data_IF_928495120765
#
_entry.id   IF_928495120765
#
_cell.length_a   1.000
_cell.length_b   1.000
_cell.length_c   1.000
_cell.angle_alpha   90.00
_cell.angle_beta   90.00
_cell.angle_gamma   90.00
#
_symmetry.space_group_name_H-M   'P 1'
#
loop_
_entity.id
_entity.type
_entity.pdbx_description
1 polymer ?
#
# COMPACT_ATOMS: atom_id res chain seq x y z
N UNK A 1 5.92 2.42 12.98
CA UNK A 1 5.38 1.36 13.88
C UNK A 1 6.67 0.23 13.97
N UNK A 2 7.39 -0.26 14.97
CA UNK A 2 8.20 -0.82 14.81
C UNK A 2 7.36 -2.86 14.63
N UNK A 3 8.10 -3.37 13.87
CA UNK A 3 7.64 -4.79 13.60
C UNK A 3 6.95 -5.58 15.20
N UNK A 4 7.48 -5.70 16.14
CA UNK A 4 6.95 -6.15 17.66
C UNK A 4 5.92 -5.91 17.69
N UNK A 5 5.74 -4.27 18.09
CA UNK A 5 4.15 -3.46 18.12
C UNK A 5 3.11 -4.08 16.87
N UNK A 6 4.11 -3.59 15.50
CA UNK A 6 2.32 -4.20 14.48
C UNK A 6 2.12 -5.03 14.72
N UNK A 7 2.82 -6.53 14.85
CA UNK A 7 2.12 -7.89 15.05
C UNK A 7 1.23 -7.82 16.84
N UNK A 8 1.11 -7.30 17.37
CA UNK A 8 1.07 -7.43 18.95
C UNK A 8 -0.02 -6.50 19.11
N UNK A 9 -0.66 -5.40 18.55
CA UNK A 9 -1.56 -4.31 18.67
C UNK A 9 -2.70 -4.79 17.93
N UNK A 10 -3.82 -4.09 18.32
CA UNK A 10 -5.05 -4.81 17.36
C UNK A 10 -4.70 -2.99 16.40
N UNK A 11 -6.02 -3.81 15.11
CA UNK A 11 -5.74 -3.47 14.18
C UNK A 11 -6.02 -1.56 13.79
N UNK A 12 -6.75 -1.18 14.87
CA UNK A 12 -7.26 0.27 15.15
C UNK A 12 -5.85 1.29 15.76
N UNK A 13 -4.75 0.02 16.74
CA UNK A 13 -3.85 1.18 16.91
C UNK A 13 -2.85 1.35 15.68
N UNK A 14 -3.16 0.52 14.37
CA UNK A 14 -1.89 0.85 13.23
C UNK A 14 -2.58 2.33 12.92
N UNK A 15 -3.78 2.30 12.38
CA UNK A 15 -4.63 3.79 12.08
C UNK A 15 -4.14 4.42 13.08
N UNK A 16 -4.02 4.40 14.59
CA UNK A 16 -3.96 5.88 15.21
C UNK A 16 -2.40 6.02 14.95
N UNK A 17 -1.50 4.97 15.01
CA UNK A 17 0.09 5.49 14.70
C UNK A 17 -0.07 5.62 13.20
N UNK A 18 -0.72 5.66 12.19
CA UNK A 18 -0.45 6.05 11.41
C UNK A 18 -1.08 7.90 10.68
N UNK A 19 -2.38 8.08 11.46
CA UNK A 19 -2.58 9.52 11.56
C UNK A 19 -1.76 10.41 12.36
N UNK A 20 -1.65 9.90 13.58
CA UNK A 20 -0.46 10.81 14.07
C UNK A 20 0.76 11.02 13.54
N UNK A 21 1.62 10.00 12.75
CA UNK A 21 2.62 10.37 12.32
C UNK A 21 2.33 11.40 11.03
N UNK A 22 1.41 11.24 10.25
CA UNK A 22 0.85 11.83 8.85
C UNK A 22 0.38 13.93 9.30
N UNK A 23 -0.45 13.63 10.66
CA UNK A 23 -0.54 14.82 10.60
C UNK A 23 0.42 15.49 11.70
N UNK A 24 1.48 14.90 12.11
CA UNK A 24 2.98 15.53 12.55
C UNK A 24 3.64 16.00 11.20
N UNK A 25 4.01 14.84 10.53
CA UNK A 25 4.34 15.05 9.42
C UNK A 25 4.40 16.04 8.22
N UNK A 26 2.99 16.17 7.75
CA UNK A 26 2.36 17.32 7.26
C UNK A 26 1.93 18.52 8.06
N UNK A 27 2.38 18.53 9.24
CA UNK A 27 2.54 20.25 10.12
C UNK A 27 1.22 20.02 10.41
N UNK A 28 0.43 19.66 10.57
CA UNK A 28 -0.94 19.57 11.16
C UNK A 28 -1.57 20.10 12.51
N UNK A 29 -0.53 19.02 12.69
CA UNK A 29 -0.60 19.11 14.81
C UNK A 29 1.17 19.15 14.76
N UNK A 30 1.78 19.49 16.09
CA UNK A 30 2.99 19.17 16.62
C UNK A 30 3.52 18.33 17.06
N UNK A 31 4.43 17.32 17.09
CA UNK A 31 4.26 16.63 18.20
C UNK A 31 4.42 17.15 19.77
N UNK A 32 4.99 18.14 19.88
CA UNK A 32 4.90 18.49 21.43
C UNK A 32 3.31 18.97 21.79
N UNK A 33 1.97 19.17 20.66
CA UNK A 33 0.99 19.42 21.15
C UNK A 33 0.21 17.67 21.05
N UNK A 34 0.49 16.48 20.59
CA UNK A 34 0.62 15.35 20.83
C UNK A 34 0.73 14.88 22.58
N UNK A 35 1.86 15.00 22.55
CA UNK A 35 2.73 15.00 23.46
C UNK A 35 1.64 14.90 24.77
N UNK A 36 1.43 16.30 24.84
CA UNK A 36 0.84 17.49 26.19
C UNK A 36 -0.37 16.85 25.93
N UNK A 37 -1.25 16.36 25.27
CA UNK A 37 -2.25 15.61 24.96
C UNK A 37 -2.15 14.42 25.84
N UNK A 38 -1.57 13.46 25.49
CA UNK A 38 -1.25 11.97 25.70
C UNK A 38 -1.02 12.56 27.51
N UNK A 39 -0.38 13.23 27.73
CA UNK A 39 0.31 13.49 29.22
C UNK A 39 -1.22 13.99 30.28
N UNK A 40 -2.38 14.26 29.25
CA UNK A 40 -3.52 15.05 29.86
C UNK A 40 -4.01 13.50 30.49
N UNK A 41 -4.51 12.91 28.96
CA UNK A 41 -5.44 11.88 28.81
C UNK A 41 -4.65 10.61 30.37
N UNK A 42 -4.05 10.51 30.39
CA UNK A 42 -2.94 9.37 31.18
C UNK A 42 -3.40 9.46 32.98
N UNK A 43 -3.37 11.25 32.82
CA UNK A 43 -3.50 12.01 33.73
C UNK A 43 -5.05 11.81 34.70
N UNK A 44 -5.18 12.43 35.99
CA UNK A 44 -6.95 13.19 36.39
C UNK A 44 -7.17 14.36 35.73
N UNK A 45 -6.79 14.40 34.37
CA UNK A 45 -6.91 15.80 33.36
C UNK A 45 -8.10 15.80 33.00
N UNK A 46 -9.34 16.16 33.00
CA UNK A 46 -10.52 16.06 32.16
C UNK A 46 -9.68 16.36 30.74
N UNK A 47 -10.23 15.73 29.84
CA UNK A 47 -9.83 15.89 28.65
C UNK A 47 -11.18 16.79 27.36
N UNK A 48 -10.56 17.81 27.20
CA UNK A 48 -11.72 18.84 26.76
C UNK A 48 -11.82 17.75 25.10
N UNK A 49 -12.50 17.61 24.76
CA UNK A 49 -13.56 16.65 23.52
C UNK A 49 -14.06 17.60 22.77
N UNK A 50 -14.04 19.07 23.19
CA UNK A 50 -15.16 19.85 22.55
C UNK A 50 -15.09 19.94 21.32
N UNK A 51 -14.23 19.84 20.69
CA UNK A 51 -13.44 20.28 19.68
C UNK A 51 -13.86 19.68 17.79
N UNK A 52 -15.58 20.59 18.28
CA UNK A 52 -16.42 20.28 17.21
C UNK A 52 -16.54 18.99 16.06
N UNK A 53 -17.71 18.89 16.52
CA UNK A 53 -18.30 17.58 15.46
C UNK A 53 -17.96 18.02 13.69
N UNK A 54 -17.24 16.44 13.13
CA UNK A 54 -16.92 16.48 11.96
C UNK A 54 -18.35 17.23 10.93
N UNK A 55 -18.87 17.78 9.95
CA UNK A 55 -19.49 18.21 8.94
C UNK A 55 -20.21 16.41 8.79
N UNK A 56 -20.99 15.90 9.23
CA UNK A 56 -21.17 14.72 8.52
C UNK A 56 -21.87 14.57 7.55
N UNK A 57 -22.47 15.60 6.70
CA UNK A 57 -22.84 16.23 5.33
C UNK A 57 -21.57 15.51 4.84
N UNK A 58 -20.33 16.37 4.74
CA UNK A 58 -19.06 16.52 4.03
C UNK A 58 -18.21 15.12 4.32
N UNK A 59 -18.20 14.16 5.36
CA UNK A 59 -17.81 13.01 5.75
C UNK A 59 -18.60 12.01 4.83
N UNK A 60 -19.69 12.22 4.56
CA UNK A 60 -20.69 11.24 3.86
C UNK A 60 -20.41 11.29 2.74
N UNK A 61 -20.61 12.39 1.93
CA UNK A 61 -19.81 12.71 0.21
C UNK A 61 -18.76 12.52 0.01
N UNK A 62 -17.42 12.30 0.83
CA UNK A 62 -16.29 11.69 0.59
C UNK A 62 -16.40 10.49 0.41
N UNK A 63 -17.08 9.98 1.47
CA UNK A 63 -17.25 8.10 1.37
C UNK A 63 -17.80 7.85 0.07
N UNK A 64 -18.68 8.76 -0.17
CA UNK A 64 -19.81 8.33 -2.10
C UNK A 64 -18.83 8.38 -2.84
N UNK A 65 -17.58 9.38 -2.96
CA UNK A 65 -16.93 10.54 -3.96
C UNK A 65 -16.19 9.15 -4.20
N UNK A 66 -15.39 8.53 -3.00
CA UNK A 66 -14.36 7.50 -3.13
C UNK A 66 -13.19 7.75 -3.77
N UNK A 67 -12.20 7.21 -3.76
CA UNK A 67 -11.00 7.39 -4.14
C UNK A 67 -10.59 6.25 -5.39
N UNK A 68 -10.45 6.87 -6.49
CA UNK A 68 -10.38 6.34 -7.74
C UNK A 68 -9.11 6.43 -8.49
N UNK A 69 -7.85 5.26 -8.14
CA UNK A 69 -6.22 5.51 -8.65
C UNK A 69 -6.19 5.19 -9.98
N UNK A 70 -7.21 4.82 -10.73
CA UNK A 70 -7.32 4.44 -12.37
C UNK A 70 -6.81 5.58 -12.63
N UNK A 71 -6.32 6.12 -13.86
CA UNK A 71 -5.79 7.00 -14.47
C UNK A 71 -5.71 6.44 -15.96
N UNK A 72 -6.53 6.39 -17.06
CA UNK A 72 -6.38 6.71 -18.24
C UNK A 72 -5.90 5.11 -18.66
N UNK A 73 -5.63 5.27 -20.21
CA UNK A 73 -4.82 4.16 -20.73
C UNK A 73 -3.59 4.66 -21.11
N UNK A 74 -2.33 3.69 -20.99
CA UNK A 74 -1.25 3.72 -21.09
C UNK A 74 -0.75 3.12 -22.33
N UNK A 75 0.09 2.68 -22.85
CA UNK A 75 0.93 1.55 -23.51
C UNK A 75 1.20 0.37 -22.94
N UNK A 76 0.76 -0.69 -22.71
CA UNK A 76 1.16 -1.51 -22.17
C UNK A 76 2.68 -2.38 -22.82
N UNK A 77 3.73 -2.11 -21.56
CA UNK A 77 4.60 -3.13 -22.41
C UNK A 77 4.28 -4.61 -22.85
N UNK A 78 3.39 -4.88 -21.78
CA UNK A 78 3.34 -6.53 -21.57
C UNK A 78 1.56 -7.33 -22.09
N UNK A 79 1.26 -7.90 -23.08
CA UNK A 79 -0.39 -8.36 -22.75
C UNK A 79 -0.26 -9.70 -21.69
N UNK A 80 -1.86 -10.22 -21.69
CA UNK A 80 -2.35 -11.44 -21.00
C UNK A 80 -1.78 -12.82 -21.89
N UNK A 81 -0.56 -13.76 -21.11
CA UNK A 81 -0.04 -14.35 -21.58
C UNK A 81 1.48 -14.27 -21.62
N UNK A 82 2.01 -13.28 -21.20
CA UNK A 82 3.51 -12.85 -21.54
C UNK A 82 3.94 -13.49 -20.29
N UNK A 83 5.16 -14.25 -20.32
CA UNK A 83 6.01 -14.34 -19.64
C UNK A 83 6.84 -13.02 -19.46
N UNK A 84 6.58 -13.11 -17.87
CA UNK A 84 7.40 -11.72 -16.84
C UNK A 84 8.58 -12.13 -15.89
N UNK A 85 9.32 -11.94 -15.78
CA UNK A 85 10.39 -11.70 -14.13
C UNK A 85 9.85 -10.27 -13.46
N UNK A 86 9.83 -10.98 -12.19
CA UNK A 86 10.00 -9.82 -11.00
C UNK A 86 11.09 -9.50 -11.01
N UNK A 87 11.53 -7.99 -11.22
CA UNK A 87 13.11 -7.72 -10.81
C UNK A 87 13.27 -7.84 -9.31
N UNK A 88 14.41 -7.98 -9.20
CA UNK A 88 14.98 -7.49 -7.61
C UNK A 88 15.33 -6.40 -7.11
N UNK A 89 14.31 -5.37 -6.75
CA UNK A 89 14.62 -4.25 -6.57
C UNK A 89 14.03 -4.41 -4.68
N UNK A 90 15.03 -3.63 -4.03
CA UNK A 90 14.63 -3.59 -2.67
C UNK A 90 14.60 -1.82 -2.35
N UNK A 91 13.37 -1.02 -2.21
CA UNK A 91 13.20 0.20 -2.26
C UNK A 91 13.18 0.43 -0.84
N UNK A 92 13.60 1.73 -0.34
CA UNK A 92 14.02 1.64 0.91
C UNK A 92 12.21 2.45 1.84
N UNK A 93 11.53 2.96 0.70
CA UNK A 93 10.36 3.59 1.12
C UNK A 93 9.49 2.57 0.60
N UNK A 94 7.74 3.48 0.39
CA UNK A 94 7.00 1.94 0.67
C UNK A 94 6.87 1.70 -1.37
N UNK A 95 6.67 0.59 -0.99
CA UNK A 95 6.28 -0.54 -2.18
C UNK A 95 5.58 -1.31 -2.37
N UNK A 96 4.72 -1.95 -3.46
CA UNK A 96 3.70 -3.06 -3.28
C UNK A 96 4.12 -4.38 -3.71
N UNK A 97 5.60 -4.26 -4.21
CA UNK A 97 5.99 -5.30 -4.55
C UNK A 97 6.24 -6.17 -3.42
N UNK A 98 5.95 -7.78 -2.61
CA UNK A 98 6.39 -8.22 -1.73
C UNK A 98 7.54 -8.86 -2.25
N UNK A 99 8.54 -9.05 -0.75
CA UNK A 99 9.69 -9.55 -1.00
C UNK A 99 9.50 -11.38 -1.86
N UNK A 100 8.96 -11.96 -1.26
CA UNK A 100 8.60 -13.65 -1.71
C UNK A 100 8.16 -13.40 -3.47
N UNK A 101 8.11 -12.28 -3.66
CA UNK A 101 8.20 -12.22 -5.32
C UNK A 101 9.30 -12.12 -6.12
N UNK A 102 10.17 -11.03 -5.47
CA UNK A 102 11.56 -10.69 -6.33
C UNK A 102 12.13 -12.25 -6.72
N UNK A 103 12.22 -11.90 -8.27
CA UNK A 103 13.09 -12.88 -9.15
C UNK A 103 12.37 -13.76 -9.84
N UNK A 104 10.95 -13.73 -8.76
CA UNK A 104 10.01 -14.68 -9.19
C UNK A 104 9.65 -14.83 -10.94
N UNK A 105 9.39 -15.70 -12.15
CA UNK A 105 8.77 -16.03 -13.03
C UNK A 105 7.73 -16.05 -12.83
N UNK A 106 6.59 -15.36 -13.53
CA UNK A 106 5.10 -15.75 -13.83
C UNK A 106 4.70 -15.26 -15.08
N UNK A 107 3.22 -15.54 -15.12
CA UNK A 107 2.76 -15.14 -16.59
C UNK A 107 1.29 -14.12 -16.35
N UNK A 108 1.52 -13.26 -17.36
CA UNK A 108 0.43 -12.04 -16.80
C UNK A 108 -1.12 -13.03 -17.22
N UNK A 109 -1.78 -12.49 -16.50
CA UNK A 109 -3.28 -13.44 -16.76
C UNK A 109 -3.91 -11.93 -17.18
N UNK A 110 -3.96 -10.60 -17.01
CA UNK A 110 -4.92 -9.65 -17.16
C UNK A 110 -3.93 -8.59 -17.22
N UNK A 111 -4.71 -7.52 -18.21
CA UNK A 111 -3.83 -6.17 -17.67
C UNK A 111 -5.25 -5.31 -17.18
N UNK A 112 -4.96 -4.52 -16.27
CA UNK A 112 -6.06 -3.70 -16.06
C UNK A 112 -6.23 -2.77 -16.10
N UNK A 113 -5.38 -1.81 -16.92
CA UNK A 113 -5.12 -0.31 -17.18
C UNK A 113 -3.82 0.53 -16.51
N UNK A 114 -3.81 1.64 -16.56
CA UNK A 114 -3.23 2.46 -15.86
C UNK A 114 -3.38 3.02 -14.44
N UNK A 115 -2.27 2.95 -13.60
CA UNK A 115 -3.00 3.29 -12.46
C UNK A 115 -1.97 4.21 -11.72
N UNK A 116 -1.80 4.69 -10.44
CA UNK A 116 -1.39 5.59 -9.54
C UNK A 116 0.14 4.56 -8.98
N UNK A 117 1.16 4.87 -9.13
CA UNK A 117 2.36 3.85 -8.31
C UNK A 117 1.96 4.13 -6.90
N UNK A 118 2.15 3.50 -6.02
CA UNK A 118 2.11 3.68 -4.44
C UNK A 118 3.52 4.44 -4.06
N UNK A 119 4.54 3.79 -4.81
CA UNK A 119 5.72 4.10 -4.29
C UNK A 119 6.29 5.27 -4.46
N UNK A 120 5.81 6.20 -5.76
CA UNK A 120 6.10 7.60 -5.89
C UNK A 120 5.01 8.23 -4.86
N UNK A 121 3.67 7.82 -4.56
CA UNK A 121 2.51 8.30 -4.26
C UNK A 121 2.81 8.53 -2.78
N UNK A 122 3.20 7.85 -2.17
CA UNK A 122 3.84 7.86 -0.91
C UNK A 122 4.81 9.14 -0.17
N UNK A 123 5.37 9.29 -1.19
CA UNK A 123 6.07 10.15 -1.51
C UNK A 123 5.43 11.92 -1.35
N UNK A 124 4.25 11.52 -1.74
CA UNK A 124 3.94 13.24 -2.30
C UNK A 124 4.09 13.16 -3.72
N UNK A 125 4.40 12.58 -5.07
CA UNK A 125 4.75 12.23 -6.51
C UNK A 125 3.63 11.22 -7.12
N UNK A 126 3.03 11.98 -8.21
CA UNK A 126 1.94 10.93 -8.90
C UNK A 126 2.83 10.90 -10.04
N UNK A 127 2.80 9.17 -10.14
CA UNK A 127 3.32 8.86 -11.02
C UNK A 127 2.46 7.76 -11.64
N UNK A 128 2.13 6.97 -12.96
CA UNK A 128 0.82 6.04 -13.49
C UNK A 128 2.16 5.45 -13.96
N UNK A 129 1.77 4.02 -13.46
CA UNK A 129 1.87 2.85 -14.41
C UNK A 129 0.90 1.88 -15.10
N UNK A 130 0.72 1.05 -16.21
CA UNK A 130 0.24 -0.13 -16.28
C UNK A 130 0.05 -1.11 -15.38
N UNK A 131 -0.94 -1.44 -14.61
CA UNK A 131 -1.05 -2.49 -13.89
C UNK A 131 -1.30 -3.74 -14.35
N UNK A 132 -0.57 -4.81 -13.90
CA UNK A 132 -1.25 -6.57 -14.52
C UNK A 132 -1.65 -7.30 -13.24
N UNK A 133 -2.26 -7.91 -13.33
CA UNK A 133 -2.05 -9.14 -12.45
C UNK A 133 -1.66 -10.70 -13.31
N UNK A 134 -0.56 -10.74 -12.35
CA UNK A 134 0.62 -11.52 -12.78
C UNK A 134 0.56 -13.17 -11.87
N UNK A 135 0.05 -14.21 -12.48
CA UNK A 135 -0.04 -15.68 -12.31
C UNK A 135 1.48 -15.87 -12.08
N UNK A 136 1.62 -16.86 -10.62
CA UNK A 136 2.87 -17.32 -10.36
C UNK A 136 2.18 -18.61 -9.90
N UNK A 137 3.26 -20.01 -10.58
CA UNK A 137 3.51 -21.16 -9.58
C UNK A 137 3.97 -21.21 -8.85
N UNK A 138 3.14 -21.96 -7.07
CA UNK A 138 3.86 -22.29 -6.28
C UNK A 138 4.90 -22.92 -5.70
N UNK A 139 5.63 -23.61 -7.15
CA UNK A 139 6.76 -24.44 -6.88
C UNK A 139 7.85 -23.36 -7.67
N UNK A 140 7.55 -22.54 -8.33
CA UNK A 140 8.34 -20.88 -8.56
C UNK A 140 9.13 -20.35 -7.20
N UNK A 141 8.10 -20.12 -6.68
CA UNK A 141 7.65 -19.29 -5.15
C UNK A 141 8.30 -20.07 -4.00
N UNK A 142 8.03 -21.65 -3.78
CA UNK A 142 8.50 -22.18 -2.50
C UNK A 142 8.75 -23.34 -2.77
N UNK A 143 9.59 -23.97 -4.18
CA UNK A 143 10.01 -24.56 -4.21
C UNK A 143 9.23 -26.00 -4.29
N UNK A 144 9.91 -27.67 -4.52
CA UNK A 144 9.22 -28.67 -4.94
C UNK A 144 8.27 -29.08 -3.92
N UNK A 145 8.31 -28.45 -2.99
CA UNK A 145 7.43 -29.30 -1.40
C UNK A 145 5.71 -28.29 -1.90
N UNK A 146 5.68 -27.40 -2.38
CA UNK A 146 4.70 -26.47 -2.89
C UNK A 146 3.07 -27.35 -3.02
N UNK A 147 2.26 -26.61 -2.63
CA UNK A 147 0.60 -27.56 -3.02
C UNK A 147 0.73 -27.48 -4.43
N UNK A 148 0.13 -28.48 -5.01
CA UNK A 148 0.17 -29.02 -6.37
C UNK A 148 -1.35 -27.99 -7.53
N UNK A 149 -1.66 -27.77 -8.30
CA UNK A 149 -2.95 -27.04 -8.72
C UNK A 149 -3.15 -26.21 -8.03
N UNK A 150 -2.53 -24.97 -7.33
CA UNK A 150 -2.77 -23.72 -6.66
C UNK A 150 -1.95 -22.83 -7.31
N UNK A 151 -2.37 -21.55 -7.52
CA UNK A 151 -1.73 -20.70 -8.22
C UNK A 151 -1.64 -18.98 -7.54
N UNK A 152 -0.62 -18.18 -7.06
CA UNK A 152 -1.00 -17.34 -6.44
C UNK A 152 -0.81 -16.26 -7.88
N UNK A 153 -1.88 -14.73 -7.79
CA UNK A 153 -1.92 -14.14 -8.21
C UNK A 153 -1.40 -12.68 -7.77
N UNK A 154 -0.92 -12.22 -7.73
CA UNK A 154 -0.17 -10.51 -7.39
C UNK A 154 -0.57 -9.67 -8.74
N UNK A 155 -1.19 -8.60 -8.24
CA UNK A 155 -1.14 -6.97 -8.70
C UNK A 155 0.15 -6.36 -8.80
N UNK A 156 0.75 -6.15 -9.74
CA UNK A 156 2.13 -5.76 -10.09
C UNK A 156 1.99 -4.65 -11.51
N UNK A 157 2.70 -3.32 -10.38
CA UNK A 157 3.06 -2.35 -11.80
C UNK A 157 4.35 -3.07 -12.73
N UNK A 158 4.12 -2.03 -13.96
CA UNK A 158 4.90 -2.73 -14.99
C UNK A 158 6.83 -2.32 -14.54
N UNK A 159 6.62 -1.64 -13.87
CA UNK A 159 7.97 -1.08 -13.58
C UNK A 159 8.95 -2.15 -12.69
N UNK A 160 8.10 -2.71 -12.14
CA UNK A 160 8.55 -4.05 -11.04
C UNK A 160 8.74 -5.34 -11.85
N UNK A 161 8.66 -5.30 -13.34
CA UNK A 161 8.58 -6.76 -14.22
C UNK A 161 9.54 -6.07 -15.39
N UNK A 162 10.01 -7.30 -15.76
CA UNK A 162 10.90 -7.70 -17.21
C UNK A 162 10.94 -8.63 -17.87
N UNK A 163 11.09 -8.37 -19.58
CA UNK A 163 11.19 -9.27 -19.85
C UNK A 163 11.32 -11.03 -19.50
N UNK A 164 11.54 -12.16 -20.07
CA UNK A 164 12.11 -13.34 -18.91
C UNK A 164 14.00 -13.04 -20.32
N UNK A 165 14.61 -13.18 -19.49
CA UNK A 165 16.38 -13.81 -20.16
C UNK A 165 16.19 -14.55 -21.03
#
# INVERSE_FOLDING_TARGET
MGGVRYLSTPYYEHWLAAFERLLVEKGVVSAAAVERRLDAALGDGDLDLSGGDPDAAAVTATIEDGHVSERGVDDPAFEAGDRVQVRNEHPKGHTRCPDYLRRASGTVDAVHGAFVLPDANAHGREVVDPLYAVRFDPEELWGPDAERNEAIYADLWERYLEAPA
#
